data_IF_438938191836
#
_entry.id   IF_438938191836
#
_cell.length_a   1.000
_cell.length_b   1.000
_cell.length_c   1.000
_cell.angle_alpha   90.00
_cell.angle_beta   90.00
_cell.angle_gamma   90.00
#
_symmetry.space_group_name_H-M   'P 1'
#
loop_
_entity.id
_entity.type
_entity.pdbx_description
1 polymer ?
#
# COMPACT_ATOMS: atom_id res chain seq x y z
N UNK A 1 -1.31 -20.11 -18.46
CA UNK A 1 -2.39 -20.13 -17.98
C UNK A 1 -2.69 -18.76 -16.31
N UNK A 2 -3.52 -17.75 -16.55
CA UNK A 2 -3.70 -17.61 -15.19
C UNK A 2 -4.03 -18.54 -14.15
N UNK A 3 -4.12 -17.88 -12.81
CA UNK A 3 -3.95 -19.06 -11.49
C UNK A 3 -5.42 -19.09 -11.18
N UNK A 4 -6.45 -17.97 -11.94
CA UNK A 4 -8.11 -17.74 -11.67
C UNK A 4 -8.49 -17.10 -12.70
N UNK A 5 -9.73 -17.67 -13.03
CA UNK A 5 -10.68 -17.69 -13.98
C UNK A 5 -10.96 -16.59 -14.26
N UNK A 6 -11.59 -15.83 -13.21
CA UNK A 6 -11.86 -14.64 -12.93
C UNK A 6 -11.12 -13.72 -12.90
N UNK A 7 -10.44 -12.63 -13.46
CA UNK A 7 -9.76 -11.64 -12.73
C UNK A 7 -10.30 -9.64 -12.94
N UNK A 8 -9.53 -9.08 -12.48
CA UNK A 8 -10.01 -7.75 -13.05
C UNK A 8 -9.63 -7.27 -14.03
N UNK A 9 -9.91 -6.69 -14.69
CA UNK A 9 -9.38 -6.30 -16.55
C UNK A 9 -8.29 -5.41 -15.90
N UNK A 10 -7.18 -6.08 -16.79
CA UNK A 10 -5.74 -5.09 -16.80
C UNK A 10 -6.06 -3.69 -17.81
N UNK A 11 -5.20 -2.83 -17.03
CA UNK A 11 -5.27 -1.54 -17.29
C UNK A 11 -4.93 -0.89 -19.02
N UNK A 12 -5.32 -0.70 -19.96
CA UNK A 12 -4.73 -0.46 -20.70
C UNK A 12 -5.01 1.02 -21.73
N UNK A 13 -5.73 1.74 -20.68
CA UNK A 13 -6.22 3.04 -20.94
C UNK A 13 -7.31 3.21 -20.63
N UNK A 14 -8.12 4.84 -20.59
CA UNK A 14 -9.07 5.26 -20.29
C UNK A 14 -10.32 4.31 -20.37
N UNK A 15 -9.89 3.93 -21.58
CA UNK A 15 -11.11 2.52 -22.52
C UNK A 15 -11.35 1.34 -21.12
N UNK A 16 -10.50 1.01 -20.78
CA UNK A 16 -10.69 0.09 -20.00
C UNK A 16 -11.35 0.28 -18.47
N UNK A 17 -11.60 1.26 -18.08
CA UNK A 17 -12.12 2.03 -17.55
C UNK A 17 -13.68 2.59 -17.22
N UNK A 18 -14.74 1.94 -16.75
CA UNK A 18 -16.26 2.09 -16.93
C UNK A 18 -16.88 3.13 -15.94
N UNK A 19 -18.01 3.53 -16.13
CA UNK A 19 -18.82 4.42 -15.16
C UNK A 19 -18.91 3.40 -13.63
N UNK A 20 -18.94 4.22 -12.35
CA UNK A 20 -19.25 2.85 -11.48
C UNK A 20 -21.00 3.08 -11.06
N UNK A 21 -21.12 1.88 -11.38
CA UNK A 21 -22.90 1.51 -10.98
C UNK A 21 -23.42 1.93 -9.53
N UNK A 22 -22.54 2.63 -8.84
CA UNK A 22 -23.49 2.53 -7.54
C UNK A 22 -23.12 4.15 -7.51
N UNK A 23 -22.00 4.84 -7.67
CA UNK A 23 -21.60 6.41 -7.89
C UNK A 23 -21.77 6.78 -9.17
N UNK A 24 -21.89 6.74 -10.07
CA UNK A 24 -21.98 6.86 -11.59
C UNK A 24 -20.64 7.83 -11.87
N UNK A 25 -19.54 7.46 -11.61
CA UNK A 25 -18.46 8.58 -11.44
C UNK A 25 -17.75 7.58 -12.67
N UNK A 26 -17.07 8.64 -13.99
CA UNK A 26 -16.78 7.96 -15.32
C UNK A 26 -15.20 7.36 -14.83
N UNK A 27 -14.80 6.29 -15.78
CA UNK A 27 -13.64 5.94 -15.17
C UNK A 27 -13.26 5.72 -14.03
N UNK A 28 -13.97 5.13 -13.33
CA UNK A 28 -13.53 4.84 -11.58
C UNK A 28 -13.84 3.00 -11.58
N UNK A 29 -14.48 2.66 -12.67
CA UNK A 29 -15.39 1.08 -12.43
C UNK A 29 -14.28 0.32 -13.18
N UNK A 30 -13.30 -0.76 -13.05
CA UNK A 30 -12.55 -1.53 -13.74
C UNK A 30 -13.22 -3.07 -13.13
N UNK A 31 -14.09 -3.67 -14.18
CA UNK A 31 -15.12 -5.24 -14.36
C UNK A 31 -14.15 -6.18 -14.06
N UNK A 32 -14.48 -7.25 -14.18
CA UNK A 32 -14.10 -9.20 -14.15
C UNK A 32 -14.21 -9.19 -15.26
N UNK A 33 -13.46 -9.94 -16.13
CA UNK A 33 -12.79 -10.62 -17.00
C UNK A 33 -13.29 -12.18 -16.38
N UNK A 34 -13.21 -12.92 -17.68
CA UNK A 34 -13.29 -14.28 -18.09
C UNK A 34 -11.75 -14.26 -18.98
N UNK A 35 -10.92 -15.27 -18.25
CA UNK A 35 -9.54 -15.28 -18.77
C UNK A 35 -9.55 -16.46 -19.82
N UNK A 36 -10.89 -17.34 -19.57
CA UNK A 36 -10.24 -18.54 -21.08
C UNK A 36 -12.13 -17.93 -22.14
N UNK A 37 -12.15 -16.93 -21.89
CA UNK A 37 -13.41 -16.25 -23.05
C UNK A 37 -12.91 -14.81 -23.36
N UNK A 38 -12.18 -13.96 -22.62
CA UNK A 38 -11.86 -13.11 -22.58
C UNK A 38 -13.03 -12.07 -22.59
N UNK A 39 -14.21 -12.46 -22.05
CA UNK A 39 -15.33 -11.75 -21.88
C UNK A 39 -15.53 -11.00 -20.34
N UNK A 40 -16.71 -10.18 -20.15
CA UNK A 40 -16.65 -9.53 -19.50
C UNK A 40 -17.79 -10.09 -18.39
N UNK A 41 -17.76 -10.36 -16.64
CA UNK A 41 -18.81 -11.20 -16.61
C UNK A 41 -20.09 -10.38 -16.78
N UNK A 42 -20.33 -9.52 -16.21
CA UNK A 42 -21.72 -8.64 -16.50
C UNK A 42 -21.22 -6.96 -16.11
N UNK A 43 -22.38 -6.05 -16.53
CA UNK A 43 -21.84 -4.97 -16.54
C UNK A 43 -21.61 -4.03 -15.32
N UNK A 44 -22.40 -4.70 -14.24
CA UNK A 44 -22.00 -4.24 -12.71
C UNK A 44 -20.96 -5.08 -11.97
N UNK A 45 -20.51 -6.13 -12.42
CA UNK A 45 -19.26 -6.90 -11.74
C UNK A 45 -18.14 -6.56 -11.93
N UNK A 46 -17.70 -5.81 -10.50
CA UNK A 46 -15.97 -5.20 -10.48
C UNK A 46 -16.13 -4.63 -9.17
N UNK A 47 -14.84 -3.63 -9.54
CA UNK A 47 -14.30 -3.15 -8.02
C UNK A 47 -14.37 -1.49 -8.56
N UNK A 48 -15.07 -0.55 -7.73
CA UNK A 48 -14.57 1.14 -7.49
C UNK A 48 -13.28 1.40 -7.47
N UNK A 49 -12.11 2.79 -8.35
CA UNK A 49 -10.96 2.72 -7.84
C UNK A 49 -11.32 3.82 -6.92
N UNK A 50 -12.93 4.92 -6.65
CA UNK A 50 -12.98 5.22 -5.52
C UNK A 50 -13.07 4.91 -4.19
N UNK A 51 -12.33 3.89 -3.76
CA UNK A 51 -12.62 3.01 -2.39
C UNK A 51 -13.13 3.51 -1.34
N UNK A 52 -12.52 4.87 -1.61
CA UNK A 52 -12.67 5.46 0.58
C UNK A 52 -14.16 6.40 -0.01
N UNK A 53 -14.54 6.68 -1.14
CA UNK A 53 -15.40 7.64 -1.41
C UNK A 53 -16.69 6.92 -2.06
N UNK A 54 -16.69 5.76 -2.21
CA UNK A 54 -17.82 4.78 -2.96
C UNK A 54 -17.49 3.17 -2.42
N UNK A 55 -16.46 2.89 -2.44
CA UNK A 55 -16.44 1.36 -1.08
C UNK A 55 -17.02 -0.29 -2.49
N UNK A 56 -17.48 0.68 -3.68
CA UNK A 56 -18.45 -0.58 -4.09
C UNK A 56 -17.44 -1.82 -4.94
N UNK A 57 -17.74 -3.27 -4.86
CA UNK A 57 -16.94 -3.99 -5.30
C UNK A 57 -18.11 -5.25 -5.11
N UNK A 58 -18.38 -5.46 -6.38
CA UNK A 58 -19.35 -6.84 -6.43
C UNK A 58 -18.47 -8.36 -7.46
N UNK A 59 -17.77 -8.75 -6.21
CA UNK A 59 -17.23 -9.98 -7.08
C UNK A 59 -18.10 -10.96 -7.38
N UNK A 60 -17.30 -11.73 -8.42
CA UNK A 60 -17.74 -12.59 -9.66
C UNK A 60 -18.21 -13.97 -8.32
N UNK A 61 -18.00 -14.32 -7.03
CA UNK A 61 -18.60 -15.15 -5.97
C UNK A 61 -19.58 -14.76 -5.97
N UNK A 62 -20.12 -13.16 -5.64
CA UNK A 62 -21.37 -12.44 -5.54
C UNK A 62 -22.15 -12.42 -6.36
N UNK A 63 -22.02 -12.33 -7.47
CA UNK A 63 -22.41 -12.41 -9.19
C UNK A 63 -23.22 -14.08 -8.87
N UNK A 64 -22.22 -15.23 -9.18
CA UNK A 64 -23.01 -16.36 -9.01
C UNK A 64 -23.61 -16.63 -8.13
N UNK A 65 -23.54 -16.36 -6.85
CA UNK A 65 -24.55 -16.24 -6.00
C UNK A 65 -25.73 -15.84 -6.21
N UNK A 66 -25.63 -14.66 -6.57
CA UNK A 66 -26.67 -13.67 -6.82
C UNK A 66 -28.03 -14.39 -7.89
N UNK A 67 -27.13 -14.65 -9.16
CA UNK A 67 -27.73 -15.09 -10.83
C UNK A 67 -28.22 -16.83 -10.98
N UNK A 68 -27.95 -17.52 -10.05
CA UNK A 68 -28.62 -19.10 -10.11
C UNK A 68 -28.72 -19.39 -11.41
N UNK A 69 -27.66 -19.56 -12.21
CA UNK A 69 -27.60 -19.74 -13.74
C UNK A 69 -26.19 -20.60 -13.83
N UNK A 70 -26.13 -21.57 -13.83
CA UNK A 70 -25.22 -22.91 -14.48
C UNK A 70 -25.21 -23.77 -12.87
N UNK A 71 -25.63 -24.94 -12.71
CA UNK A 71 -25.37 -25.85 -11.90
C UNK A 71 -24.18 -25.69 -10.86
N UNK A 72 -24.10 -25.55 -10.04
CA UNK A 72 -22.55 -25.64 -8.72
C UNK A 72 -22.25 -27.12 -9.27
N UNK A 73 -21.28 -27.18 -9.84
CA UNK A 73 -20.58 -28.15 -9.84
C UNK A 73 -20.22 -29.02 -8.19
N UNK A 74 -21.05 -30.33 -8.02
CA UNK A 74 -21.32 -30.90 -7.14
C UNK A 74 -19.50 -30.42 -6.25
N UNK A 75 -19.38 -31.04 -5.17
CA UNK A 75 -17.90 -30.77 -4.60
C UNK A 75 -17.48 -32.04 -5.13
N UNK A 76 -16.64 -32.05 -6.23
CA UNK A 76 -15.73 -33.28 -6.35
C UNK A 76 -14.74 -32.41 -5.16
N UNK A 77 -14.78 -33.21 -4.19
CA UNK A 77 -13.60 -32.98 -3.54
C UNK A 77 -12.11 -32.43 -3.73
N UNK A 78 -12.16 -30.54 -4.06
CA UNK A 78 -10.70 -30.25 -4.38
C UNK A 78 -9.60 -30.81 -3.51
N UNK A 79 -8.88 -31.66 -4.39
CA UNK A 79 -7.87 -31.51 -4.11
C UNK A 79 -7.53 -30.68 -4.22
N UNK A 80 -7.04 -29.90 -2.83
CA UNK A 80 -6.20 -28.96 -2.08
C UNK A 80 -5.14 -28.92 -3.59
N UNK A 81 -4.95 -28.00 -4.19
CA UNK A 81 -4.37 -27.22 -5.80
C UNK A 81 -2.51 -27.64 -5.01
N UNK A 82 -2.79 -29.28 -5.02
CA UNK A 82 -1.00 -29.36 -4.97
C UNK A 82 -0.12 -28.41 -4.95
N UNK A 83 0.55 -27.63 -3.98
CA UNK A 83 0.91 -26.58 -4.19
C UNK A 83 2.21 -26.81 -5.64
N UNK A 84 1.73 -25.99 -6.69
CA UNK A 84 2.71 -26.02 -7.72
C UNK A 84 4.21 -25.70 -6.72
N UNK A 85 4.92 -26.41 -7.37
CA UNK A 85 6.60 -26.58 -6.79
C UNK A 85 7.17 -24.76 -7.07
N UNK A 86 6.86 -23.86 -6.36
CA UNK A 86 7.30 -22.46 -6.68
C UNK A 86 8.46 -22.24 -7.30
N UNK A 87 8.48 -22.40 -8.24
CA UNK A 87 9.95 -22.03 -8.84
C UNK A 87 11.08 -21.63 -8.00
N UNK A 88 11.59 -22.55 -7.28
CA UNK A 88 12.31 -22.13 -6.33
C UNK A 88 13.31 -21.23 -6.49
N UNK A 89 13.92 -20.91 -7.42
CA UNK A 89 14.63 -19.78 -8.31
C UNK A 89 14.25 -18.57 -8.62
N UNK A 90 13.14 -17.79 -8.35
CA UNK A 90 12.48 -16.98 -8.76
C UNK A 90 13.08 -16.29 -7.43
N UNK A 91 13.52 -14.78 -8.14
CA UNK A 91 14.30 -13.88 -6.90
C UNK A 91 13.00 -13.34 -5.89
N UNK A 92 13.16 -13.35 -4.75
CA UNK A 92 12.36 -12.83 -3.52
C UNK A 92 12.46 -11.26 -2.96
N UNK A 93 13.65 -10.94 -3.26
CA UNK A 93 14.67 -9.99 -2.66
C UNK A 93 15.32 -8.94 -3.40
N UNK A 94 15.24 -7.75 -3.49
CA UNK A 94 16.42 -7.29 -4.05
C UNK A 94 17.52 -7.18 -3.69
N UNK A 95 18.31 -7.22 -4.32
CA UNK A 95 19.79 -7.37 -4.07
C UNK A 95 20.17 -6.25 -3.67
N UNK A 96 20.82 -6.37 -2.34
CA UNK A 96 21.61 -5.14 -1.25
C UNK A 96 22.27 -4.74 -1.98
N UNK A 97 23.16 -4.90 -3.20
CA UNK A 97 23.84 -3.53 -3.90
C UNK A 97 23.21 -3.15 -4.39
N UNK A 98 22.02 -2.98 -5.22
CA UNK A 98 21.24 -2.03 -5.74
C UNK A 98 20.45 -1.55 -4.52
N UNK A 99 20.06 -1.83 -3.09
CA UNK A 99 19.60 -1.43 -2.33
C UNK A 99 20.34 0.35 -1.98
N UNK A 100 21.95 -0.14 -1.58
CA UNK A 100 23.03 0.76 -1.18
C UNK A 100 23.00 1.86 -2.32
N UNK A 101 22.82 1.47 -3.70
CA UNK A 101 23.29 2.38 -4.26
C UNK A 101 22.29 3.14 -4.52
N UNK A 102 21.20 3.26 -4.01
CA UNK A 102 19.95 4.27 -3.68
C UNK A 102 19.95 5.68 -2.36
N UNK A 103 21.12 5.30 -1.22
CA UNK A 103 21.25 5.58 0.05
C UNK A 103 22.08 6.95 -0.44
N UNK A 104 21.89 7.38 -1.10
CA UNK A 104 23.26 8.83 -1.87
C UNK A 104 21.61 9.74 -2.50
N UNK A 105 22.58 10.89 -3.26
CA UNK A 105 22.13 11.69 -3.57
C UNK A 105 20.42 12.30 -3.27
N UNK A 106 20.92 12.71 -1.64
CA UNK A 106 19.77 13.39 -1.29
C UNK A 106 19.67 14.83 -1.55
N UNK A 107 20.52 15.44 -1.75
CA UNK A 107 20.59 16.97 -2.22
C UNK A 107 19.37 17.03 -3.50
N UNK A 108 19.32 16.26 -4.26
CA UNK A 108 18.56 15.76 -5.87
C UNK A 108 16.90 15.02 -5.28
N UNK A 109 16.87 14.92 -4.00
CA UNK A 109 15.46 14.06 -3.95
C UNK A 109 14.59 15.14 -3.41
N UNK A 110 13.29 14.87 -3.61
CA UNK A 110 12.82 16.18 -3.64
C UNK A 110 11.67 15.99 -2.22
N UNK A 111 11.46 14.57 -1.62
CA UNK A 111 11.17 14.17 -0.57
C UNK A 111 11.95 15.00 0.69
N UNK A 112 13.51 14.73 0.42
CA UNK A 112 14.08 15.28 1.59
C UNK A 112 14.43 16.85 1.36
N UNK A 113 14.27 17.49 0.34
CA UNK A 113 14.57 18.79 0.05
C UNK A 113 12.94 19.09 0.98
N UNK A 114 11.48 18.19 0.73
CA UNK A 114 10.56 19.14 1.44
C UNK A 114 10.59 18.81 2.96
N UNK A 115 11.02 17.67 3.31
CA UNK A 115 11.67 17.42 5.03
C UNK A 115 12.74 18.80 4.86
N UNK A 116 13.71 19.34 4.51
CA UNK A 116 14.21 20.56 5.20
C UNK A 116 13.79 21.55 5.19
N UNK A 117 12.48 21.97 4.77
CA UNK A 117 11.84 22.55 4.29
C UNK A 117 10.86 23.05 6.05
N UNK A 118 10.52 21.85 6.75
CA UNK A 118 9.97 21.28 7.87
C UNK A 118 10.50 21.17 8.70
N UNK A 119 11.76 20.39 8.95
CA UNK A 119 12.64 19.82 10.29
C UNK A 119 14.33 20.19 9.40
N UNK A 120 15.07 20.80 10.97
CA UNK A 120 16.68 20.78 10.85
C UNK A 120 17.17 19.91 10.16
N UNK A 121 18.53 19.81 9.99
CA UNK A 121 19.15 18.64 9.19
C UNK A 121 19.45 17.53 10.09
N UNK A 122 19.52 18.10 11.51
CA UNK A 122 20.08 16.68 11.97
C UNK A 122 18.52 15.98 12.20
N UNK A 123 17.77 16.26 12.51
CA UNK A 123 16.56 15.28 12.23
C UNK A 123 16.42 14.99 10.99
N UNK A 124 16.13 15.78 9.80
CA UNK A 124 16.37 14.66 8.40
C UNK A 124 17.64 14.15 8.11
N UNK A 125 18.65 14.18 8.86
CA UNK A 125 19.30 12.53 8.47
C UNK A 125 19.38 11.91 9.20
N UNK A 126 18.86 11.53 10.34
CA UNK A 126 18.65 10.86 11.12
C UNK A 126 17.10 10.22 10.24
N UNK A 127 16.29 11.14 10.37
CA UNK A 127 14.94 10.12 9.19
C UNK A 127 15.43 9.45 8.33
N UNK A 128 16.57 10.21 7.34
CA UNK A 128 16.88 9.24 6.50
C UNK A 128 17.91 8.23 6.82
N UNK A 129 18.52 7.85 7.89
CA UNK A 129 19.57 6.82 8.38
C UNK A 129 18.56 5.97 8.86
N UNK A 130 17.30 5.72 9.59
CA UNK A 130 16.28 5.44 10.24
C UNK A 130 15.78 4.28 9.26
N UNK A 131 15.02 5.11 8.36
CA UNK A 131 13.80 4.65 7.17
C UNK A 131 15.03 3.73 5.87
N UNK A 132 16.21 4.60 6.15
CA UNK A 132 17.34 3.74 4.73
C UNK A 132 16.56 4.71 3.54
N UNK A 133 16.01 5.66 3.54
CA UNK A 133 15.39 6.47 2.29
C UNK A 133 16.13 6.64 1.27
N UNK A 134 15.48 5.91 -0.22
CA UNK A 134 16.69 5.50 -0.80
C UNK A 134 16.23 6.83 -1.94
N UNK A 135 17.01 7.03 -3.37
CA UNK A 135 17.08 8.59 -4.04
C UNK A 135 16.66 7.98 -5.57
N UNK A 136 15.79 8.34 -6.34
CA UNK A 136 16.08 7.60 -7.66
C UNK A 136 16.23 8.67 -8.57
N UNK A 137 16.77 8.24 -10.25
CA UNK A 137 17.14 9.10 -11.24
C UNK A 137 15.60 8.78 -12.07
N UNK A 138 14.49 7.86 -11.46
CA UNK A 138 13.23 7.55 -12.17
C UNK A 138 11.87 8.92 -12.43
N UNK A 139 11.41 8.69 -12.98
CA UNK A 139 10.35 9.66 -13.28
C UNK A 139 10.99 11.57 -13.56
N UNK A 140 12.51 11.39 -14.31
CA UNK A 140 13.40 12.70 -14.50
C UNK A 140 14.18 12.96 -13.11
N UNK A 141 14.21 12.53 -12.23
CA UNK A 141 15.16 12.88 -11.40
C UNK A 141 14.20 13.32 -10.13
N UNK A 142 14.67 13.49 -8.81
CA UNK A 142 14.13 13.55 -7.52
C UNK A 142 13.13 12.53 -6.57
N UNK A 143 13.23 11.49 -7.59
CA UNK A 143 11.94 10.23 -7.04
C UNK A 143 12.35 9.86 -5.78
N UNK A 144 12.07 9.60 -4.96
CA UNK A 144 11.94 9.01 -3.38
C UNK A 144 11.80 7.55 -3.43
N UNK A 145 12.71 6.71 -2.56
CA UNK A 145 12.22 5.24 -2.79
C UNK A 145 11.72 5.06 -0.86
N UNK A 146 10.86 4.27 -0.64
CA UNK A 146 10.52 3.73 0.40
C UNK A 146 10.89 2.16 0.44
N UNK A 147 11.54 1.41 1.03
CA UNK A 147 12.23 0.46 0.90
C UNK A 147 11.06 -0.66 2.02
N UNK A 148 10.86 -1.08 1.87
CA UNK A 148 10.15 -2.36 2.49
C UNK A 148 11.10 -3.05 2.91
N UNK A 149 11.82 -3.28 3.72
CA UNK A 149 12.72 -4.39 4.68
C UNK A 149 12.36 -5.05 6.34
N UNK A 150 12.26 -6.38 5.67
CA UNK A 150 11.95 -6.82 6.56
C UNK A 150 12.74 -7.02 8.29
N UNK A 151 12.34 -7.42 9.55
CA UNK A 151 13.24 -7.38 10.57
C UNK A 151 14.54 -8.56 10.58
N UNK A 152 14.87 -8.66 9.40
CA UNK A 152 15.83 -9.44 8.93
C UNK A 152 16.90 -9.10 8.43
N UNK A 153 16.67 -7.93 8.31
CA UNK A 153 17.37 -6.69 6.76
C UNK A 153 17.14 -7.12 5.55
N UNK A 154 16.34 -8.05 4.90
CA UNK A 154 16.14 -8.48 3.76
C UNK A 154 15.36 -7.59 2.90
N UNK A 155 15.60 -6.89 1.81
CA UNK A 155 14.93 -5.93 1.02
C UNK A 155 13.87 -6.49 0.42
N UNK A 156 12.69 -7.03 0.64
CA UNK A 156 11.21 -6.98 -0.32
C UNK A 156 11.23 -6.56 -1.39
N UNK A 157 10.83 -4.98 -1.09
CA UNK A 157 10.61 -4.26 -2.39
C UNK A 157 10.58 -2.97 -2.19
N UNK A 158 10.90 -1.88 -2.74
CA UNK A 158 10.70 -0.46 -2.50
C UNK A 158 9.49 0.11 -3.35
N UNK A 159 8.85 1.40 -2.35
CA UNK A 159 8.11 2.18 -3.40
C UNK A 159 8.89 3.25 -3.83
N UNK A 160 8.49 3.72 -5.23
CA UNK A 160 9.05 4.99 -6.03
C UNK A 160 7.61 5.69 -5.93
N UNK A 161 7.99 7.00 -5.23
CA UNK A 161 6.95 8.07 -5.41
C UNK A 161 7.93 9.47 -5.71
N UNK A 162 7.33 9.97 -6.54
CA UNK A 162 7.99 11.46 -7.06
C UNK A 162 7.01 12.43 -6.12
N UNK A 163 7.55 13.39 -5.59
CA UNK A 163 6.90 14.55 -4.54
C UNK A 163 7.21 15.76 -5.28
N UNK A 164 6.38 16.86 -5.07
CA UNK A 164 6.12 18.33 -5.23
C UNK A 164 7.47 18.64 -4.05
N UNK A 165 8.69 19.41 -4.03
CA UNK A 165 9.72 19.44 -3.40
C UNK A 165 9.37 20.32 -2.71
N UNK A 166 8.14 21.11 -2.44
CA UNK A 166 8.02 22.64 -2.16
C UNK A 166 6.51 22.64 -0.98
N UNK A 167 5.88 21.57 -1.52
CA UNK A 167 4.54 21.11 -1.15
C UNK A 167 4.43 19.58 -0.31
N UNK A 168 5.67 18.76 -0.70
CA UNK A 168 5.30 17.46 -0.01
C UNK A 168 4.14 16.46 -0.62
N UNK A 169 3.37 17.13 -1.95
CA UNK A 169 2.42 16.23 -2.63
C UNK A 169 3.09 15.82 -3.66
N UNK A 170 2.59 14.20 -3.29
CA UNK A 170 2.79 13.32 -4.38
C UNK A 170 2.02 14.03 -6.18
N UNK A 171 3.05 13.57 -6.89
CA UNK A 171 3.19 14.21 -7.89
C UNK A 171 1.99 13.38 -8.85
N UNK A 172 1.01 13.48 -9.28
CA UNK A 172 -0.50 12.78 -9.87
C UNK A 172 -1.01 12.99 -11.23
N UNK A 173 -0.07 14.15 -11.58
CA UNK A 173 -0.27 14.57 -13.23
C UNK A 173 1.16 14.85 -14.24
N UNK A 174 1.46 14.64 -15.37
CA UNK A 174 -0.03 14.15 -16.92
C UNK A 174 -0.10 12.38 -15.57
N UNK A 175 0.42 11.98 -14.73
CA UNK A 175 0.17 10.61 -14.50
C UNK A 175 0.67 10.29 -13.07
N UNK A 176 0.53 9.40 -12.42
CA UNK A 176 0.65 8.90 -11.31
C UNK A 176 2.58 8.86 -11.12
N UNK A 177 3.50 9.23 -10.70
CA UNK A 177 4.53 8.99 -10.67
C UNK A 177 4.81 8.24 -9.55
N UNK A 178 4.27 6.96 -9.76
CA UNK A 178 4.92 5.99 -8.72
C UNK A 178 4.92 4.86 -9.04
N UNK A 179 6.05 4.13 -9.03
CA UNK A 179 6.29 2.53 -9.71
C UNK A 179 7.08 1.84 -8.00
N UNK A 180 7.50 0.31 -9.13
CA UNK A 180 7.68 -0.48 -7.44
C UNK A 180 9.37 -0.66 -8.10
N UNK A 181 9.80 -0.78 -7.27
CA UNK A 181 11.27 -1.53 -7.27
C UNK A 181 11.50 -2.94 -8.32
N UNK A 182 10.60 -3.86 -7.63
CA UNK A 182 10.42 -5.13 -8.50
C UNK A 182 10.46 -5.06 -9.67
N UNK A 183 9.20 -4.27 -9.94
CA UNK A 183 8.69 -3.99 -10.96
C UNK A 183 9.63 -3.26 -12.00
N UNK A 184 10.11 -2.45 -11.57
CA UNK A 184 11.56 -1.70 -12.65
C UNK A 184 13.04 -2.93 -12.84
N UNK A 185 12.92 -3.93 -11.86
CA UNK A 185 14.42 -4.35 -11.87
C UNK A 185 13.74 -5.80 -12.34
N UNK A 186 12.67 -6.58 -12.55
CA UNK A 186 11.98 -7.61 -12.69
C UNK A 186 11.16 -7.21 -13.98
N UNK A 187 11.01 -7.49 -14.84
CA UNK A 187 10.09 -7.36 -15.57
C UNK A 187 8.78 -8.29 -15.47
N UNK A 188 9.01 -9.75 -15.09
CA UNK A 188 8.25 -11.03 -14.68
C UNK A 188 9.30 -11.62 -14.13
N UNK A 189 8.38 -12.69 -13.39
CA UNK A 189 9.23 -13.88 -12.56
C UNK A 189 9.82 -13.24 -11.10
N UNK A 190 9.19 -11.84 -10.39
CA UNK A 190 9.21 -11.77 -8.92
C UNK A 190 8.36 -12.08 -8.07
N UNK A 191 9.12 -12.97 -6.85
CA UNK A 191 8.22 -13.69 -5.67
C UNK A 191 7.88 -12.41 -4.48
N UNK A 192 6.52 -11.78 -4.95
CA UNK A 192 6.85 -10.82 -4.08
C UNK A 192 5.94 -10.88 -3.03
N UNK A 193 6.58 -10.68 -2.01
CA UNK A 193 6.20 -10.58 -0.41
C UNK A 193 6.39 -9.51 0.48
N UNK A 194 5.18 -8.44 0.55
CA UNK A 194 5.11 -7.46 1.11
C UNK A 194 5.34 -7.52 2.89
N UNK A 195 5.85 -6.36 2.98
CA UNK A 195 6.24 -6.14 4.64
C UNK A 195 5.78 -4.85 4.94
N UNK A 196 5.49 -4.12 6.26
CA UNK A 196 5.42 -2.59 6.54
C UNK A 196 6.99 -1.79 5.98
N UNK A 197 6.38 -1.19 5.97
CA UNK A 197 7.78 0.11 5.59
C UNK A 197 7.95 0.41 7.23
N UNK A 198 9.45 0.46 7.55
CA UNK A 198 9.70 0.37 8.78
C UNK A 198 9.93 -0.68 9.59
N UNK A 199 9.58 -1.76 8.99
CA UNK A 199 9.47 -2.86 9.90
C UNK A 199 10.69 -3.56 10.65
N UNK A 200 11.58 -3.17 9.72
CA UNK A 200 13.18 -3.19 10.22
C UNK A 200 13.61 -2.46 11.18
N UNK A 201 12.87 -1.54 11.92
CA UNK A 201 12.75 -0.97 13.07
C UNK A 201 12.61 -2.13 14.62
N UNK A 202 11.74 -2.67 14.41
CA UNK A 202 10.81 -3.30 15.12
C UNK A 202 11.80 -4.34 15.77
N UNK A 203 13.20 -4.77 15.23
CA UNK A 203 13.69 -5.66 15.68
C UNK A 203 14.81 -4.68 17.11
N UNK A 204 15.11 -3.19 16.71
CA UNK A 204 15.42 -2.52 17.65
C UNK A 204 15.68 -2.30 18.97
N UNK A 205 14.36 -2.30 19.35
CA UNK A 205 13.52 -1.42 19.92
C UNK A 205 12.28 -2.37 20.39
N UNK A 206 11.93 -3.59 20.83
CA UNK A 206 11.40 -4.70 21.20
C UNK A 206 10.28 -4.80 21.83
N UNK A 207 10.11 -3.09 22.94
CA UNK A 207 9.46 -3.07 23.72
C UNK A 207 8.77 -1.67 23.35
N UNK A 208 9.20 -1.18 22.57
CA UNK A 208 8.43 0.42 22.20
C UNK A 208 7.21 0.13 21.42
N UNK A 209 6.51 1.38 22.05
CA UNK A 209 5.16 1.44 21.57
C UNK A 209 5.02 1.57 19.77
N UNK A 210 4.10 0.86 18.67
CA UNK A 210 4.01 0.82 17.83
C UNK A 210 2.91 1.50 17.18
N UNK A 211 3.42 3.05 16.03
CA UNK A 211 1.90 3.34 15.38
C UNK A 211 2.09 3.58 13.76
N UNK A 212 0.77 2.93 13.47
CA UNK A 212 0.59 2.29 12.30
C UNK A 212 -0.22 3.35 11.58
N UNK A 213 0.54 3.84 10.11
CA UNK A 213 -0.60 4.72 9.23
C UNK A 213 -0.57 3.87 7.79
N UNK A 214 -1.61 4.94 7.05
CA UNK A 214 -1.69 4.51 5.30
C UNK A 214 0.12 4.42 4.49
N UNK A 215 0.67 5.99 4.81
CA UNK A 215 1.47 6.41 3.48
C UNK A 215 2.79 6.36 4.48
N UNK A 216 3.80 6.14 3.69
CA UNK A 216 5.41 6.14 4.41
C UNK A 216 5.80 7.52 4.45
N UNK A 217 5.32 8.69 3.40
CA UNK A 217 5.74 9.94 4.31
C UNK A 217 5.05 10.53 5.51
N UNK A 218 3.84 9.82 5.70
CA UNK A 218 3.05 10.08 6.69
C UNK A 218 3.98 9.78 8.40
N UNK A 219 4.60 8.27 8.60
CA UNK A 219 5.11 7.76 9.15
C UNK A 219 6.52 8.07 9.34
N UNK A 220 7.37 8.80 8.06
CA UNK A 220 8.57 9.26 8.01
C UNK A 220 8.18 10.90 9.07
N UNK A 221 7.25 11.66 8.42
CA UNK A 221 7.07 12.70 9.51
C UNK A 221 6.54 12.17 10.90
N UNK A 222 5.44 11.83 11.17
CA UNK A 222 5.72 11.49 12.64
C UNK A 222 6.41 10.96 13.48
N UNK A 223 7.23 10.71 12.44
CA UNK A 223 8.59 9.89 13.76
C UNK A 223 9.47 11.00 13.97
N UNK A 224 9.35 12.20 13.24
CA UNK A 224 10.26 13.70 13.67
C UNK A 224 8.82 14.10 14.81
N UNK A 225 8.42 13.98 14.89
CA UNK A 225 7.66 15.14 15.74
C UNK A 225 6.58 13.97 16.74
N UNK A 226 6.91 13.24 16.81
CA UNK A 226 6.42 12.19 18.14
C UNK A 226 7.17 10.86 18.04
N UNK A 227 8.55 10.70 18.80
CA UNK A 227 9.79 10.00 18.38
C UNK A 227 9.10 8.67 19.31
N UNK A 228 8.45 8.80 20.59
CA UNK A 228 8.08 7.50 21.50
C UNK A 228 7.61 6.66 20.89
N UNK A 229 7.16 6.39 19.64
CA UNK A 229 5.95 5.04 18.86
C UNK A 229 7.36 5.03 17.85
N UNK A 230 6.95 3.57 17.55
CA UNK A 230 8.11 3.19 16.48
C UNK A 230 6.88 3.64 14.98
N UNK A 231 7.39 4.41 14.18
CA UNK A 231 6.32 4.89 13.32
C UNK A 231 6.14 3.68 12.06
N UNK A 232 5.19 3.24 11.40
CA UNK A 232 5.29 2.14 10.30
C UNK A 232 4.53 2.48 9.10
N UNK A 233 4.01 1.98 8.04
CA UNK A 233 3.03 2.20 7.26
C UNK A 233 2.95 0.95 6.27
N UNK A 234 1.47 1.24 6.13
CA UNK A 234 0.87 0.15 5.57
C UNK A 234 1.22 -0.06 4.10
N UNK A 235 1.31 1.18 3.63
CA UNK A 235 1.41 1.83 2.04
C UNK A 235 -0.16 1.73 1.21
N UNK A 236 -1.03 1.56 1.69
CA UNK A 236 -2.62 1.91 1.16
C UNK A 236 -3.58 1.63 1.91
N UNK A 237 -4.43 2.29 1.62
CA UNK A 237 -5.68 1.63 2.60
C UNK A 237 -6.19 -0.16 3.00
N UNK A 238 -5.74 -0.75 1.42
CA UNK A 238 -6.11 -2.28 1.77
C UNK A 238 -4.98 -3.05 2.09
N UNK A 239 -3.72 -2.45 2.42
CA UNK A 239 -2.18 -3.39 2.63
C UNK A 239 -2.74 -3.04 4.51
N UNK A 240 -3.61 -2.77 5.10
CA UNK A 240 -4.18 -3.06 6.47
C UNK A 240 -4.52 -4.52 6.59
N UNK A 241 -3.92 -5.47 6.62
CA UNK A 241 -4.64 -7.10 6.70
C UNK A 241 -3.42 -7.82 7.90
N UNK A 242 -4.31 -8.80 8.30
CA UNK A 242 -3.64 -9.81 8.81
C UNK A 242 -2.18 -10.30 8.78
N UNK A 243 -2.24 -11.17 7.76
CA UNK A 243 -0.56 -11.20 6.98
C UNK A 243 0.31 -10.05 6.83
N UNK A 244 0.03 -9.10 7.42
CA UNK A 244 0.71 -8.01 6.86
C UNK A 244 1.39 -7.42 8.67
N UNK A 245 0.35 -7.35 9.16
CA UNK A 245 -0.03 -7.27 10.62
C UNK A 245 0.84 -8.13 11.92
N UNK A 246 0.38 -9.44 11.37
CA UNK A 246 1.06 -10.42 12.14
C UNK A 246 2.75 -10.72 13.30
N UNK A 247 3.28 -9.94 12.45
CA UNK A 247 4.52 -9.10 12.72
C UNK A 247 4.50 -8.39 14.52
N UNK A 248 3.84 -7.97 14.17
CA UNK A 248 3.21 -6.79 15.61
C UNK A 248 2.70 -7.86 16.57
N UNK A 249 2.36 -8.93 16.82
CA UNK A 249 1.91 -9.62 17.93
C UNK A 249 2.75 -9.46 18.87
N UNK A 250 2.44 -9.38 19.95
CA UNK A 250 2.80 -9.08 21.51
C UNK A 250 3.36 -7.71 21.62
N UNK A 251 3.34 -6.27 20.39
CA UNK A 251 3.37 -5.06 20.55
C UNK A 251 2.26 -4.55 21.13
N UNK A 252 2.66 -3.31 21.70
CA UNK A 252 1.62 -2.72 22.09
C UNK A 252 1.45 -1.99 20.78
N UNK A 253 0.21 -1.70 20.11
CA UNK A 253 -0.19 -1.40 18.78
C UNK A 253 -1.26 0.00 18.85
N UNK A 254 -1.04 0.89 18.06
CA UNK A 254 -1.88 2.25 17.76
C UNK A 254 -2.12 2.30 16.33
N UNK A 255 -3.35 1.97 15.27
CA UNK A 255 -3.48 2.60 14.32
C UNK A 255 -3.97 4.06 14.13
N UNK A 256 -3.60 4.95 13.07
CA UNK A 256 -4.06 5.88 13.06
C UNK A 256 -4.54 6.08 11.37
N UNK A 257 -5.95 5.45 11.22
CA UNK A 257 -6.35 5.40 9.19
C UNK A 257 -6.41 6.86 8.80
N UNK A 258 -6.24 6.65 8.10
CA UNK A 258 -6.63 8.31 7.11
C UNK A 258 -8.18 8.76 7.38
N UNK A 259 -8.38 10.01 7.27
CA UNK A 259 -9.83 10.40 7.15
C UNK A 259 -10.76 9.53 6.31
N UNK A 260 -11.76 8.86 6.91
CA UNK A 260 -12.95 8.22 6.37
C UNK A 260 -12.42 6.37 6.31
N UNK A 261 -11.21 6.06 6.42
CA UNK A 261 -10.83 4.74 6.78
C UNK A 261 -10.80 4.39 7.81
N UNK A 262 -11.03 4.93 9.00
CA UNK A 262 -11.62 4.50 10.58
C UNK A 262 -12.01 3.08 10.63
N UNK A 263 -13.65 2.54 10.25
CA UNK A 263 -14.46 1.61 9.75
C UNK A 263 -13.65 0.67 9.36
N UNK A 264 -13.12 0.73 8.39
CA UNK A 264 -12.62 -0.32 7.30
C UNK A 264 -11.45 -1.01 8.47
N UNK A 265 -10.48 -0.31 9.12
CA UNK A 265 -9.49 -0.67 9.64
C UNK A 265 -9.72 -1.12 10.95
N UNK A 266 -11.03 -0.69 11.39
CA UNK A 266 -11.63 -1.37 12.93
C UNK A 266 -12.22 -2.55 12.41
N UNK A 267 -12.70 -3.14 11.27
CA UNK A 267 -13.20 -4.35 10.52
C UNK A 267 -11.93 -5.02 10.76
N UNK A 268 -11.32 -4.69 10.03
CA UNK A 268 -9.91 -5.61 10.07
C UNK A 268 -8.80 -6.23 10.84
N UNK A 269 -8.82 -5.19 12.09
CA UNK A 269 -8.41 -5.80 13.03
C UNK A 269 -8.74 -6.69 13.86
N UNK A 270 -10.51 -6.68 13.55
CA UNK A 270 -11.24 -7.73 14.59
C UNK A 270 -10.78 -9.25 14.06
N UNK A 271 -10.39 -8.82 12.73
CA UNK A 271 -9.50 -10.37 11.92
C UNK A 271 -8.60 -10.94 12.51
N UNK A 272 -7.53 -10.30 13.22
CA UNK A 272 -6.45 -10.69 14.34
C UNK A 272 -6.92 -11.47 15.66
N UNK A 273 -6.04 -12.00 16.34
CA UNK A 273 -6.18 -12.38 17.59
C UNK A 273 -5.07 -12.29 18.08
N UNK A 274 -4.89 -10.94 18.05
CA UNK A 274 -4.22 -9.90 19.22
C UNK A 274 -4.78 -8.39 19.06
N UNK A 275 -5.15 -7.31 19.86
CA UNK A 275 -5.39 -6.37 19.97
C UNK A 275 -4.42 -5.31 19.44
N UNK A 276 -5.45 -4.37 18.35
CA UNK A 276 -4.86 -3.22 17.93
C UNK A 276 -6.12 -1.96 17.86
N UNK A 277 -5.31 -0.63 18.46
CA UNK A 277 -5.84 0.34 18.82
C UNK A 277 -6.10 1.11 18.12
N UNK A 278 -7.45 1.27 17.09
CA UNK A 278 -7.52 2.04 16.48
C UNK A 278 -7.85 3.28 16.71
N UNK A 279 -6.81 4.31 16.26
CA UNK A 279 -6.96 5.96 16.93
C UNK A 279 -8.80 6.10 15.89
N UNK A 280 -9.66 6.97 16.73
CA UNK A 280 -10.32 7.99 16.34
C UNK A 280 -10.05 9.48 16.12
N UNK A 281 -8.58 10.08 16.47
CA UNK A 281 -8.58 11.06 16.54
C UNK A 281 -8.25 12.11 15.39
N UNK A 282 -8.48 11.60 14.19
CA UNK A 282 -8.79 11.84 12.95
C UNK A 282 -10.19 12.48 12.85
N UNK A 283 -11.41 11.39 12.93
CA UNK A 283 -12.01 11.74 12.81
C UNK A 283 -13.19 12.34 13.98
N UNK A 284 -12.32 12.63 15.15
CA UNK A 284 -13.02 13.83 15.54
C UNK A 284 -12.88 15.09 15.64
N UNK A 285 -11.47 15.37 15.30
CA UNK A 285 -10.63 17.00 15.23
C UNK A 285 -10.63 17.36 13.56
N UNK A 286 -11.04 16.94 12.72
CA UNK A 286 -10.95 16.56 11.37
C UNK A 286 -12.26 18.07 11.15
N UNK A 287 -12.12 18.89 10.54
CA UNK A 287 -13.05 19.76 9.87
C UNK A 287 -13.33 19.27 8.44
N UNK A 288 -14.65 19.80 7.94
CA UNK A 288 -15.42 19.79 6.92
C UNK A 288 -14.47 19.58 5.76
N UNK A 289 -13.38 21.11 5.82
CA UNK A 289 -12.72 21.38 4.65
C UNK A 289 -11.31 20.51 4.76
N UNK A 290 -10.66 19.96 5.68
CA UNK A 290 -9.64 19.41 6.55
C UNK A 290 -10.25 17.80 5.79
N UNK A 291 -11.58 17.14 5.89
CA UNK A 291 -12.20 16.07 5.01
C UNK A 291 -11.57 16.07 3.90
N UNK A 292 -12.15 17.19 3.16
CA UNK A 292 -11.78 17.18 2.08
C UNK A 292 -10.51 17.35 1.22
N UNK A 293 -9.29 17.70 1.58
CA UNK A 293 -8.10 18.00 1.75
C UNK A 293 -7.64 16.52 1.90
N UNK A 294 -8.09 15.60 2.44
CA UNK A 294 -7.42 14.52 2.90
C UNK A 294 -6.60 14.16 3.60
N UNK A 295 -6.55 15.40 4.47
CA UNK A 295 -5.37 15.23 5.58
C UNK A 295 -5.33 13.79 6.40
N UNK A 296 -3.85 14.00 6.68
CA UNK A 296 -3.25 12.70 7.76
C UNK A 296 -2.95 13.17 8.75
N UNK A 297 -2.69 12.20 9.86
CA UNK A 297 -2.27 12.21 11.31
C UNK A 297 -0.95 13.12 11.37
N UNK A 298 -0.04 13.21 10.10
CA UNK A 298 0.96 14.45 10.76
C UNK A 298 0.94 15.36 9.99
N UNK A 299 -0.16 15.98 9.63
CA UNK A 299 -0.89 17.62 9.43
C UNK A 299 -1.49 17.70 10.70
N UNK A 300 -1.66 16.75 11.83
CA UNK A 300 -2.29 17.32 13.15
C UNK A 300 -1.21 17.30 14.42
N UNK A 301 -0.05 16.90 14.09
CA UNK A 301 0.94 16.57 14.73
C UNK A 301 1.79 18.31 14.40
#
# INVERSE_FOLDING_TARGET
>A
MPPYRYILEPYHGKNSRFTCPACGKPHQFTRYIDTETGEYLADNVGICNRINNCGYHYTPKDYFRDNKTIASPKPVALKKPQPHPVDSNLPRFIPQAVFHKTLTAYRQNNFISYLKSIFDEETVSNLIYIYKIGTSKHFNGGTTIFWQIDTHGRIRTGKLIKYDPLTGKRIKKPFPATTWAHSLLYKEGYLLSQCLFGEHLLAGVPGAPVAIVESEKTAVIAQAKLPDYIWLATGSLTEFKPDKLNILRNRKVVAFPDLGARDRWKQKALELDFPIIISDYLEKYATKEQRKQGLDIADFL
#
